data_IF_486310550812
#
_entry.id   IF_486310550812
#
_cell.length_a   1.000
_cell.length_b   1.000
_cell.length_c   1.000
_cell.angle_alpha   90.00
_cell.angle_beta   90.00
_cell.angle_gamma   90.00
#
_symmetry.space_group_name_H-M   'P 1'
#
loop_
_entity.id
_entity.type
_entity.pdbx_description
1 polymer ?
#
# COMPACT_ATOMS: atom_id res chain seq x y z
N UNK A 1 -7.93 -9.28 -11.73
CA UNK A 1 -9.07 -7.42 -10.84
C UNK A 1 -8.88 -7.75 -9.73
N UNK A 2 -8.59 -6.70 -9.01
CA UNK A 2 -9.23 -6.62 -7.72
C UNK A 2 -10.31 -5.31 -7.53
N UNK A 3 -11.48 -5.20 -8.08
CA UNK A 3 -12.36 -4.44 -7.92
C UNK A 3 -12.33 -4.26 -6.85
N UNK A 4 -12.52 -4.81 -5.63
CA UNK A 4 -13.03 -4.32 -4.42
C UNK A 4 -11.98 -3.55 -3.56
N UNK A 5 -10.41 -3.67 -4.27
CA UNK A 5 -9.57 -3.98 -3.10
C UNK A 5 -8.54 -2.15 -3.44
N UNK A 6 -9.28 -1.43 -4.61
CA UNK A 6 -8.45 -0.05 -5.19
C UNK A 6 -9.55 0.88 -4.93
N UNK A 7 -8.74 1.50 -4.20
CA UNK A 7 -9.89 3.17 -3.54
C UNK A 7 -9.00 4.21 -4.39
N UNK A 8 -10.13 4.46 -5.45
CA UNK A 8 -9.35 5.98 -6.21
C UNK A 8 -10.01 7.26 -5.18
N UNK A 9 -9.56 7.62 -4.79
CA UNK A 9 -9.49 8.76 -3.60
C UNK A 9 -9.98 10.18 -4.19
N UNK A 10 -9.50 10.68 -5.20
CA UNK A 10 -10.34 11.25 -5.69
C UNK A 10 -11.87 11.38 -6.36
N UNK A 11 -11.24 10.45 -6.91
CA UNK A 11 -12.97 9.84 -7.72
C UNK A 11 -13.99 9.43 -6.92
N UNK A 12 -13.59 9.13 -5.53
CA UNK A 12 -14.81 8.67 -4.38
C UNK A 12 -15.05 10.30 -3.94
N UNK A 13 -14.34 11.29 -3.48
CA UNK A 13 -14.65 12.52 -3.32
C UNK A 13 -15.37 13.07 -4.29
N UNK A 14 -15.25 13.12 -5.25
CA UNK A 14 -15.95 14.38 -6.19
C UNK A 14 -17.17 13.56 -6.01
N UNK A 15 -17.40 11.90 -6.37
CA UNK A 15 -18.83 11.33 -6.22
C UNK A 15 -19.67 12.20 -4.92
N UNK A 16 -18.81 11.84 -4.18
CA UNK A 16 -19.28 12.68 -2.43
C UNK A 16 -20.03 14.00 -2.48
N UNK A 17 -19.23 14.37 -3.37
CA UNK A 17 -19.15 16.17 -3.49
C UNK A 17 -20.20 16.66 -4.11
N UNK A 18 -20.34 15.52 -5.14
CA UNK A 18 -21.34 15.93 -6.40
C UNK A 18 -20.50 16.86 -7.35
N UNK A 19 -19.09 16.98 -7.53
CA UNK A 19 -18.57 17.33 -7.93
C UNK A 19 -18.34 16.36 -9.59
N UNK A 20 -18.62 17.21 -10.40
CA UNK A 20 -18.76 16.73 -11.85
C UNK A 20 -18.01 17.72 -13.49
N UNK A 21 -18.01 17.08 -14.22
CA UNK A 21 -17.41 18.15 -14.98
C UNK A 21 -16.17 18.56 -15.19
N UNK A 22 -16.23 20.22 -15.34
CA UNK A 22 -15.04 20.92 -15.17
C UNK A 22 -14.65 21.33 -12.95
N UNK A 23 -15.68 20.89 -13.04
CA UNK A 23 -15.80 21.21 -11.86
C UNK A 23 -15.19 20.34 -10.85
N UNK A 24 -15.07 18.56 -11.22
CA UNK A 24 -14.58 17.87 -10.76
C UNK A 24 -12.98 17.92 -10.49
N UNK A 25 -11.97 17.43 -9.45
CA UNK A 25 -10.88 17.71 -8.76
C UNK A 25 -9.92 16.58 -9.17
N UNK A 26 -8.93 17.25 -9.27
CA UNK A 26 -7.91 15.98 -10.16
C UNK A 26 -6.65 16.20 -9.10
N UNK A 27 -5.64 14.96 -9.18
CA UNK A 27 -4.71 14.87 -8.06
C UNK A 27 -4.08 15.88 -8.37
N UNK A 28 -3.27 17.02 -9.32
CA UNK A 28 -3.23 18.16 -8.70
C UNK A 28 -4.28 19.28 -7.99
N UNK A 29 -5.51 19.61 -8.39
CA UNK A 29 -6.44 20.48 -8.27
C UNK A 29 -6.77 20.15 -6.50
N UNK A 30 -6.78 18.76 -5.90
CA UNK A 30 -6.82 18.14 -4.83
C UNK A 30 -5.88 19.63 -3.82
N UNK A 31 -4.65 19.31 -3.97
CA UNK A 31 -3.55 20.09 -3.51
C UNK A 31 -3.76 21.83 -3.53
N UNK A 32 -4.97 22.23 -3.76
CA UNK A 32 -5.34 24.02 -3.70
C UNK A 32 -5.57 23.89 -2.50
N UNK A 33 -5.66 24.98 -2.04
CA UNK A 33 -5.75 25.73 -0.91
C UNK A 33 -6.90 25.17 -0.29
N UNK A 34 -8.23 26.18 -1.45
CA UNK A 34 -9.44 25.76 -1.08
C UNK A 34 -10.30 24.07 -0.98
N UNK A 35 -9.37 22.94 -1.05
CA UNK A 35 -9.90 21.78 -1.12
C UNK A 35 -9.23 20.48 -0.53
N UNK A 36 -7.71 21.22 -0.14
CA UNK A 36 -6.96 20.26 0.30
C UNK A 36 -7.02 19.93 1.93
N UNK A 37 -7.52 20.91 2.42
CA UNK A 37 -8.07 20.66 4.01
C UNK A 37 -8.93 19.48 3.86
N UNK A 38 -10.38 20.21 3.37
CA UNK A 38 -11.51 19.56 3.13
C UNK A 38 -11.25 17.67 2.37
N UNK A 39 -10.28 17.79 2.29
CA UNK A 39 -9.70 16.43 1.48
C UNK A 39 -9.52 15.75 2.11
N UNK A 40 -8.40 15.96 3.06
CA UNK A 40 -7.50 15.19 3.62
C UNK A 40 -7.94 14.52 5.15
N UNK A 41 -9.14 15.50 5.33
CA UNK A 41 -10.41 15.11 6.49
C UNK A 41 -11.21 14.07 5.97
N UNK A 42 -11.40 14.30 4.73
CA UNK A 42 -12.24 12.87 3.90
C UNK A 42 -11.16 11.92 3.44
N UNK A 43 -9.92 11.81 3.45
CA UNK A 43 -8.85 10.33 3.20
C UNK A 43 -9.13 9.73 4.49
N UNK A 44 -8.67 10.76 5.62
CA UNK A 44 -8.76 9.89 7.03
C UNK A 44 -9.86 9.66 7.22
N UNK A 45 -11.36 10.29 7.38
CA UNK A 45 -12.46 9.39 7.89
C UNK A 45 -12.23 8.08 6.75
N UNK A 46 -12.45 8.00 5.35
CA UNK A 46 -12.18 7.19 4.77
C UNK A 46 -11.08 6.06 4.82
N UNK A 47 -10.01 5.96 5.46
CA UNK A 47 -9.19 4.96 5.84
C UNK A 47 -9.91 4.32 7.32
N UNK A 48 -10.34 5.43 7.94
CA UNK A 48 -11.02 4.83 9.14
C UNK A 48 -11.80 3.70 9.09
N UNK A 49 -12.85 4.00 7.75
CA UNK A 49 -13.82 3.60 7.32
C UNK A 49 -13.33 1.68 6.97
N UNK A 50 -12.52 2.28 6.23
CA UNK A 50 -11.83 0.76 5.27
C UNK A 50 -11.41 -0.32 6.77
N UNK A 51 -10.47 0.70 7.99
CA UNK A 51 -10.05 -0.54 8.66
C UNK A 51 -11.21 -1.08 9.43
N UNK A 52 -12.36 -0.03 9.51
CA UNK A 52 -13.03 -0.77 10.66
C UNK A 52 -14.05 -2.01 9.70
N UNK A 53 -14.20 -1.71 7.72
CA UNK A 53 -14.26 -2.96 6.98
C UNK A 53 -13.57 -3.87 6.97
N UNK A 54 -12.38 -3.69 7.19
CA UNK A 54 -11.68 -4.96 7.23
C UNK A 54 -11.86 -5.69 8.40
N UNK A 55 -12.16 -5.14 9.29
CA UNK A 55 -12.46 -6.36 11.00
C UNK A 55 -13.41 -6.89 10.68
N UNK A 56 -14.37 -6.88 9.78
CA UNK A 56 -15.46 -7.28 9.07
C UNK A 56 -15.47 -8.88 8.52
N UNK A 57 -16.09 -10.21 8.99
CA UNK A 57 -16.10 -11.13 8.12
C UNK A 57 -16.98 -11.03 6.90
N UNK A 58 -15.55 -11.00 5.80
CA UNK A 58 -15.81 -10.61 4.52
C UNK A 58 -15.69 -11.23 3.57
N UNK A 59 -15.98 -11.71 2.15
CA UNK A 59 -14.96 -12.07 0.80
C UNK A 59 -14.17 -10.52 0.30
N UNK A 60 -14.55 -9.34 0.65
CA UNK A 60 -14.41 -8.38 0.22
C UNK A 60 -12.42 -8.09 0.40
N UNK A 61 -11.90 -7.42 -1.00
CA UNK A 61 -10.62 -6.51 -0.17
C UNK A 61 -9.64 -7.67 -0.26
N UNK A 62 -9.84 -8.68 -0.99
CA UNK A 62 -9.17 -10.17 -1.15
C UNK A 62 -9.24 -10.76 -2.60
N UNK A 63 -8.43 -11.98 -3.03
CA UNK A 63 -8.52 -12.57 -4.24
C UNK A 63 -9.67 -13.74 -3.85
N UNK A 64 -10.84 -13.89 -4.48
CA UNK A 64 -11.30 -15.41 -4.27
C UNK A 64 -11.61 -16.18 -5.33
N UNK A 65 -10.95 -17.32 -5.21
CA UNK A 65 -11.28 -18.39 -6.80
C UNK A 65 -12.66 -18.23 -7.18
N UNK A 66 -12.44 -18.41 -8.29
CA UNK A 66 -14.53 -19.19 -8.33
C UNK A 66 -14.66 -20.32 -8.20
N UNK A 67 -15.84 -20.39 -7.27
CA UNK A 67 -16.38 -21.64 -6.64
C UNK A 67 -15.61 -21.86 -4.88
N UNK A 68 -15.23 -20.71 -4.92
CA UNK A 68 -14.10 -21.27 -3.75
C UNK A 68 -13.90 -19.63 -2.89
N UNK A 69 -15.00 -19.07 -2.77
CA UNK A 69 -15.29 -17.52 -1.87
C UNK A 69 -14.61 -18.32 -0.61
N UNK A 70 -13.55 -17.62 0.22
CA UNK A 70 -13.28 -17.10 1.62
C UNK A 70 -13.82 -15.96 1.82
N UNK A 71 -13.75 -16.08 3.34
CA UNK A 71 -14.42 -14.94 4.18
C UNK A 71 -12.98 -14.75 5.55
N UNK A 72 -12.45 -13.82 5.30
CA UNK A 72 -11.79 -13.04 5.83
C UNK A 72 -12.06 -12.20 6.70
N UNK A 73 -11.20 -11.73 7.93
CA UNK A 73 -11.32 -10.53 9.24
C UNK A 73 -9.86 -10.51 9.52
N UNK A 74 -9.73 -8.60 9.26
CA UNK A 74 -8.16 -8.59 9.90
C UNK A 74 -8.75 -7.45 11.13
N UNK A 75 -8.18 -7.89 12.16
CA UNK A 75 -8.29 -7.25 13.32
C UNK A 75 -7.36 -5.84 13.50
N UNK A 76 -7.78 -5.03 14.25
CA UNK A 76 -7.31 -3.89 13.86
C UNK A 76 -6.01 -4.37 14.34
N UNK A 77 -5.60 -4.84 15.36
CA UNK A 77 -4.01 -5.26 15.46
C UNK A 77 -3.07 -5.59 14.61
N UNK A 78 -3.73 -6.35 13.54
CA UNK A 78 -2.96 -7.13 12.85
C UNK A 78 -3.14 -5.77 11.02
N UNK A 79 -3.78 -4.68 11.36
CA UNK A 79 -3.71 -4.13 9.76
C UNK A 79 -2.49 -3.55 10.18
N UNK A 80 -1.66 -3.14 8.52
CA UNK A 80 -0.76 -2.56 8.82
C UNK A 80 -1.23 -1.47 7.90
N UNK A 81 -1.11 -0.43 8.00
CA UNK A 81 -1.54 1.06 6.87
C UNK A 81 -0.08 1.75 6.75
N UNK A 82 0.37 1.87 5.28
CA UNK A 82 1.51 2.10 5.31
C UNK A 82 1.30 3.55 4.07
N UNK A 83 1.68 4.55 4.12
CA UNK A 83 1.22 5.73 3.78
C UNK A 83 2.43 6.30 2.92
N UNK A 84 2.47 7.77 1.90
CA UNK A 84 3.44 8.44 1.76
C UNK A 84 3.81 8.81 2.81
N UNK A 85 5.04 9.35 3.32
CA UNK A 85 5.82 10.35 4.34
C UNK A 85 4.59 11.80 4.04
N UNK A 86 5.24 12.27 2.90
CA UNK A 86 4.40 13.63 2.51
C UNK A 86 2.95 13.97 2.61
N UNK A 87 2.14 12.55 2.45
CA UNK A 87 0.77 12.26 3.22
C UNK A 87 0.18 12.29 4.43
N UNK A 88 0.89 11.89 5.35
CA UNK A 88 1.04 11.93 6.47
C UNK A 88 1.26 12.75 7.05
N UNK A 89 2.39 13.37 6.89
CA UNK A 89 2.80 15.21 6.97
C UNK A 89 1.88 16.16 7.03
N UNK A 90 1.02 16.20 6.14
CA UNK A 90 -0.07 16.44 5.60
C UNK A 90 -1.32 16.54 6.63
N UNK A 91 -1.81 14.98 6.64
CA UNK A 91 -2.74 14.50 7.44
C UNK A 91 -2.68 15.31 8.66
N UNK A 92 -1.68 14.89 9.37
CA UNK A 92 -1.25 15.17 10.55
C UNK A 92 -1.18 16.74 11.11
N UNK A 93 -0.83 17.64 10.06
CA UNK A 93 -1.26 19.06 9.90
C UNK A 93 -2.54 19.51 9.95
N UNK A 94 -3.02 19.11 8.74
CA UNK A 94 -4.19 19.78 8.56
C UNK A 94 -5.78 19.23 8.78
N UNK A 95 -5.34 17.41 9.80
CA UNK A 95 -6.85 17.59 10.71
C UNK A 95 -6.57 17.76 11.85
N UNK A 96 -5.18 17.46 12.31
CA UNK A 96 -5.17 17.21 13.96
C UNK A 96 -5.26 19.07 14.73
N UNK A 97 -4.99 19.94 14.38
CA UNK A 97 -5.28 20.98 14.45
C UNK A 97 -6.55 21.36 14.81
N UNK A 98 -7.58 20.60 15.27
CA UNK A 98 -8.79 20.91 15.28
C UNK A 98 -9.31 19.76 16.34
N UNK A 99 -8.95 19.31 16.73
CA UNK A 99 -9.01 17.93 17.50
C UNK A 99 -8.10 18.25 18.62
N UNK A 100 -8.42 18.39 19.89
CA UNK A 100 -7.17 18.80 20.99
C UNK A 100 -6.93 16.91 21.76
N UNK A 101 -6.99 15.77 21.17
CA UNK A 101 -7.39 14.02 21.30
C UNK A 101 -7.64 12.96 21.14
N UNK A 102 -6.60 12.69 20.02
CA UNK A 102 -6.19 11.37 20.39
C UNK A 102 -5.49 11.16 18.87
N UNK A 103 -4.34 10.54 19.24
CA UNK A 103 -3.66 10.21 17.87
C UNK A 103 -4.25 9.51 16.87
N UNK A 104 -4.14 10.30 15.88
CA UNK A 104 -5.34 9.54 14.72
C UNK A 104 -4.21 8.41 14.18
N UNK A 105 -4.85 7.11 14.18
CA UNK A 105 -5.08 6.46 13.74
C UNK A 105 -4.33 4.76 14.88
N UNK A 106 -4.02 5.43 15.92
CA UNK A 106 -3.91 4.62 17.03
C UNK A 106 -3.81 3.08 17.50
N UNK A 107 -5.23 2.58 16.62
CA UNK A 107 -5.58 1.51 16.17
C UNK A 107 -4.79 0.46 15.67
N UNK A 108 -3.98 0.96 14.54
CA UNK A 108 -3.75 0.41 13.47
C UNK A 108 -1.84 0.55 13.62
N UNK A 109 -0.87 -0.54 12.92
CA UNK A 109 0.40 -0.02 12.34
C UNK A 109 0.59 1.03 11.29
N UNK A 110 0.67 2.40 11.91
CA UNK A 110 0.93 3.37 10.40
C UNK A 110 2.50 3.52 10.44
N UNK A 111 2.90 3.53 9.18
CA UNK A 111 3.74 3.79 8.69
C UNK A 111 4.47 5.05 7.49
N UNK A 112 4.97 5.68 7.66
CA UNK A 112 5.14 6.54 6.26
C UNK A 112 6.34 5.85 5.44
N UNK A 113 6.26 5.96 4.47
CA UNK A 113 6.98 5.36 3.51
C UNK A 113 7.21 6.66 2.17
N UNK A 114 8.96 6.76 2.50
CA UNK A 114 9.12 7.94 1.99
C UNK A 114 8.77 8.13 -0.14
N UNK A 115 9.13 6.58 -0.52
CA UNK A 115 9.34 6.28 -1.74
C UNK A 115 8.60 4.79 -2.06
N UNK A 116 7.88 4.72 -3.14
CA UNK A 116 7.58 2.60 -2.92
C UNK A 116 8.74 2.30 -3.93
N UNK A 117 9.49 2.75 -4.79
CA UNK A 117 10.39 2.33 -5.70
C UNK A 117 11.59 2.81 -5.73
N UNK A 118 11.55 4.32 -6.38
CA UNK A 118 12.75 5.37 -6.58
C UNK A 118 12.04 6.65 -6.05
N UNK A 119 13.71 7.43 -5.51
CA UNK A 119 13.65 8.70 -4.31
C UNK A 119 13.14 9.71 -5.65
N UNK A 120 13.47 9.58 -6.44
CA UNK A 120 13.01 10.43 -8.01
C UNK A 120 11.83 10.54 -8.38
N UNK A 121 10.93 9.60 -8.23
CA UNK A 121 9.37 9.36 -8.46
C UNK A 121 9.02 8.58 -7.60
N UNK A 122 8.96 8.84 -6.23
CA UNK A 122 8.19 8.47 -4.67
C UNK A 122 6.99 7.70 -4.99
N UNK A 123 5.88 8.33 -6.01
CA UNK A 123 4.75 7.75 -5.86
C UNK A 123 4.80 6.72 -6.83
N UNK A 124 5.25 6.34 -7.52
CA UNK A 124 4.91 5.41 -9.07
C UNK A 124 5.72 4.08 -8.48
N UNK A 125 4.97 2.84 -8.93
CA UNK A 125 5.77 1.35 -9.03
C UNK A 125 5.68 0.99 -10.63
N UNK A 126 6.56 0.71 -10.87
CA UNK A 126 7.08 0.06 -12.14
C UNK A 126 7.19 -1.33 -12.08
N UNK A 127 6.11 -2.66 -11.86
CA UNK A 127 6.31 -3.66 -11.88
C UNK A 127 5.50 -4.66 -13.39
N UNK A 128 5.98 -5.83 -13.59
CA UNK A 128 5.45 -6.90 -14.05
C UNK A 128 4.49 -7.65 -13.21
N UNK A 129 3.68 -7.91 -12.88
CA UNK A 129 2.81 -9.09 -12.03
C UNK A 129 2.96 -9.85 -12.03
N UNK A 130 2.97 -11.08 -11.44
CA UNK A 130 2.89 -11.91 -11.07
C UNK A 130 1.75 -12.30 -9.69
N UNK A 131 0.46 -12.07 -10.74
CA UNK A 131 -1.29 -12.48 -9.61
C UNK A 131 -1.56 -14.32 -10.25
N UNK A 132 -2.62 -14.04 -8.88
CA UNK A 132 -2.68 -15.53 -9.26
C UNK A 132 -4.12 -15.40 -9.66
N UNK A 133 -4.44 -15.83 -11.33
CA UNK A 133 -5.82 -15.79 -12.06
C UNK A 133 -7.17 -16.33 -11.08
N UNK A 134 -8.38 -15.45 -10.72
CA UNK A 134 -9.28 -15.73 -10.06
C UNK A 134 -10.07 -16.84 -10.43
N UNK A 135 -10.27 -17.30 -11.86
CA UNK A 135 -11.00 -18.25 -12.81
C UNK A 135 -10.01 -19.74 -12.47
N UNK A 136 -8.88 -19.92 -12.71
CA UNK A 136 -7.99 -21.08 -12.83
C UNK A 136 -7.62 -21.65 -10.90
N UNK A 137 -7.04 -20.40 -10.37
CA UNK A 137 -6.02 -21.16 -9.29
C UNK A 137 -4.81 -20.30 -9.47
N UNK A 138 -4.21 -20.35 -10.71
CA UNK A 138 -3.02 -20.20 -11.37
C UNK A 138 -2.16 -19.36 -11.27
N UNK A 139 -0.95 -19.19 -10.66
CA UNK A 139 -0.16 -18.02 -11.04
C UNK A 139 0.04 -17.38 -12.57
N UNK A 140 -0.16 -16.23 -12.73
CA UNK A 140 -0.56 -15.84 -14.41
C UNK A 140 0.69 -14.48 -13.82
N UNK A 141 1.31 -14.68 -15.30
CA UNK A 141 2.41 -13.10 -15.23
C UNK A 141 1.67 -12.33 -16.27
N UNK A 142 1.12 -10.97 -15.76
CA UNK A 142 0.90 -9.97 -16.18
C UNK A 142 2.08 -8.98 -17.07
N UNK A 143 1.10 -7.88 -18.17
CA UNK A 143 1.77 -7.43 -18.47
C UNK A 143 2.50 -6.38 -18.03
N UNK A 144 3.57 -5.87 -18.19
CA UNK A 144 4.60 -4.55 -17.69
C UNK A 144 3.83 -3.32 -17.72
N UNK A 145 3.87 -3.05 -16.29
CA UNK A 145 3.06 -1.59 -16.17
C UNK A 145 3.51 -0.92 -15.21
N UNK A 146 2.66 0.61 -15.51
CA UNK A 146 3.72 1.41 -14.57
C UNK A 146 2.19 2.41 -13.82
N UNK A 147 2.20 2.20 -12.55
CA UNK A 147 0.97 2.62 -11.98
C UNK A 147 1.95 4.06 -11.23
N UNK A 148 1.00 4.92 -11.26
CA UNK A 148 1.47 6.53 -10.61
C UNK A 148 0.18 6.98 -9.23
N UNK A 149 0.75 7.90 -8.29
CA UNK A 149 -0.15 8.27 -8.00
C UNK A 149 -0.36 7.23 -6.39
N UNK A 150 0.30 6.68 -6.04
CA UNK A 150 0.09 5.93 -5.14
C UNK A 150 0.19 6.59 -3.80
N UNK A 151 -1.05 6.54 -3.13
CA UNK A 151 -1.00 7.20 -2.17
C UNK A 151 -0.87 6.26 -0.71
N UNK A 152 -1.12 5.15 -0.90
CA UNK A 152 -1.03 4.24 0.38
C UNK A 152 -1.20 2.51 0.07
N UNK A 153 -1.00 1.59 0.75
CA UNK A 153 -1.39 0.21 0.87
C UNK A 153 -2.03 0.35 2.24
N UNK A 154 -3.07 -0.69 2.68
CA UNK A 154 -3.07 -1.05 3.99
C UNK A 154 -3.91 -2.20 3.88
N UNK A 155 -3.43 -3.42 4.73
CA UNK A 155 -3.20 -4.71 4.46
C UNK A 155 -3.33 -5.61 5.65
N UNK A 156 -3.46 -6.83 5.39
CA UNK A 156 -3.22 -7.68 6.93
C UNK A 156 -2.01 -8.19 7.33
N UNK A 157 -1.67 -8.08 8.54
CA UNK A 157 0.19 -8.83 8.48
C UNK A 157 0.57 -9.40 7.85
N UNK A 158 -0.34 -10.85 7.46
CA UNK A 158 -0.09 -12.04 6.81
C UNK A 158 -0.18 -11.80 5.78
N UNK A 159 -0.20 -10.88 4.56
CA UNK A 159 -0.81 -10.28 3.62
C UNK A 159 0.66 -10.75 2.79
N UNK A 160 1.48 -10.24 3.66
CA UNK A 160 3.00 -9.80 2.88
C UNK A 160 4.28 -9.65 3.58
N UNK A 161 4.93 -11.34 3.39
CA UNK A 161 5.61 -11.66 4.31
C UNK A 161 7.18 -11.66 2.87
N UNK A 162 8.08 -11.29 4.29
CA UNK A 162 9.45 -10.77 3.78
C UNK A 162 10.46 -11.97 4.64
N UNK A 163 10.97 -13.38 4.24
CA UNK A 163 11.88 -13.74 5.02
C UNK A 163 13.46 -13.64 4.14
N UNK A 164 14.55 -12.79 5.09
CA UNK A 164 15.45 -13.36 4.40
C UNK A 164 16.30 -14.69 5.26
N UNK A 165 16.75 -15.16 4.30
CA UNK A 165 17.61 -16.28 4.46
C UNK A 165 19.11 -16.42 3.91
N UNK A 166 19.98 -17.52 4.81
CA UNK A 166 21.20 -17.52 4.70
C UNK A 166 22.16 -15.99 4.28
N UNK A 167 21.96 -15.53 5.01
CA UNK A 167 22.75 -14.16 5.28
C UNK A 167 24.54 -14.99 6.07
N UNK A 168 25.59 -14.40 4.92
CA UNK A 168 26.72 -15.42 4.86
C UNK A 168 27.86 -14.25 4.45
N UNK A 169 29.27 -14.11 5.42
CA UNK A 169 30.26 -13.15 4.98
C UNK A 169 31.12 -14.37 4.75
N UNK A 170 31.49 -14.37 3.86
CA UNK A 170 32.79 -15.63 3.14
C UNK A 170 33.90 -15.04 2.99
N UNK A 171 35.34 -15.22 3.41
CA UNK A 171 36.82 -14.68 2.60
C UNK A 171 36.79 -15.56 1.93
N UNK A 172 37.32 -15.54 0.81
CA UNK A 172 38.41 -15.83 0.13
C UNK A 172 39.68 -16.27 1.17
N UNK A 173 40.38 -17.45 0.60
CA UNK A 173 41.86 -17.75 0.91
C UNK A 173 43.02 -16.33 0.10
N UNK A 174 44.02 -15.85 0.97
CA UNK A 174 44.64 -15.11 0.25
C UNK A 174 45.39 -15.16 -0.88
N UNK A 175 45.22 -14.03 -1.66
CA UNK A 175 46.05 -14.45 -3.44
C UNK A 175 46.92 -14.07 -3.10
N UNK A 176 48.26 -15.44 -2.69
CA UNK A 176 49.93 -14.82 -2.39
C UNK A 176 49.87 -13.98 -4.01
N UNK A 177 49.40 -13.88 -5.53
CA UNK A 177 50.32 -13.42 -6.13
C UNK A 177 49.79 -11.58 -6.11
N UNK A 178 48.97 -11.41 -6.07
CA UNK A 178 48.13 -9.60 -5.93
C UNK A 178 48.01 -9.67 -4.32
N UNK A 179 48.14 -10.33 -3.51
CA UNK A 179 48.03 -9.69 -2.05
C UNK A 179 46.75 -9.46 -1.88
N UNK A 180 45.71 -9.74 -1.84
CA UNK A 180 44.68 -9.59 -1.65
C UNK A 180 43.28 -10.69 -1.32
N UNK A 181 42.50 -10.28 -0.67
CA UNK A 181 41.40 -11.33 -0.31
C UNK A 181 39.98 -10.56 -0.60
N UNK A 182 39.26 -11.08 -1.30
CA UNK A 182 38.06 -11.27 -1.55
C UNK A 182 36.76 -11.48 -0.11
N UNK A 183 35.95 -10.49 0.30
CA UNK A 183 35.00 -10.92 0.81
C UNK A 183 33.53 -10.94 0.21
N UNK A 184 32.78 -11.77 0.38
CA UNK A 184 31.49 -12.51 -0.60
C UNK A 184 30.13 -11.96 0.99
N UNK A 185 29.69 -10.87 0.53
CA UNK A 185 28.52 -10.99 1.47
C UNK A 185 27.18 -11.44 0.48
N UNK A 186 26.19 -12.38 0.72
CA UNK A 186 25.60 -13.50 0.24
C UNK A 186 24.58 -13.50 1.27
N UNK A 187 23.05 -12.61 0.70
CA UNK A 187 21.74 -12.72 1.23
C UNK A 187 20.66 -13.55 0.26
N UNK A 188 20.02 -14.39 0.54
CA UNK A 188 18.54 -14.33 -0.22
C UNK A 188 17.43 -14.12 0.46
N UNK A 189 17.09 -13.26 -0.57
CA UNK A 189 15.24 -12.63 0.10
C UNK A 189 14.31 -13.27 -0.37
N UNK A 190 13.57 -14.02 0.12
CA UNK A 190 12.53 -14.11 -0.36
C UNK A 190 11.04 -13.33 0.32
N UNK A 191 10.12 -12.93 -1.11
CA UNK A 191 9.14 -12.40 -1.13
C UNK A 191 7.65 -12.84 -1.42
N UNK A 192 6.43 -12.81 -0.68
CA UNK A 192 5.35 -14.30 -0.96
C UNK A 192 4.24 -13.36 -0.56
N UNK A 193 3.52 -12.65 -1.20
CA UNK A 193 2.21 -12.31 -1.05
C UNK A 193 0.97 -13.17 -0.76
N UNK A 194 0.41 -13.37 0.11
CA UNK A 194 -1.20 -14.28 0.26
C UNK A 194 -1.89 -13.28 -0.07
N UNK A 195 -2.38 -13.43 -1.34
CA UNK A 195 -3.82 -12.99 -2.11
C UNK A 195 -4.81 -13.27 -1.54
N UNK A 196 -4.83 -13.92 -0.28
CA UNK A 196 -6.39 -14.50 -0.32
C UNK A 196 -6.27 -13.85 1.36
N UNK A 197 -5.76 -13.17 2.30
CA UNK A 197 -5.71 -12.03 3.04
C UNK A 197 -6.34 -10.79 2.36
N UNK A 198 -6.58 -9.71 3.32
CA UNK A 198 -6.92 -8.50 3.09
C UNK A 198 -5.84 -7.37 2.63
N UNK A 199 -5.91 -7.05 1.41
CA UNK A 199 -5.52 -5.76 1.15
C UNK A 199 -6.25 -4.94 0.47
N UNK A 200 -5.68 -3.80 0.84
CA UNK A 200 -6.41 -2.15 -0.38
C UNK A 200 -5.18 -1.34 -0.38
N UNK A 201 -5.65 -1.01 -1.86
CA UNK A 201 -4.44 -0.05 -2.62
C UNK A 201 -5.27 1.24 -2.77
N UNK A 202 -4.73 2.73 -2.16
CA UNK A 202 -5.09 3.59 -1.98
C UNK A 202 -4.41 4.79 -3.28
N UNK A 203 -5.35 4.95 -4.30
CA UNK A 203 -4.79 5.92 -5.34
C UNK A 203 -4.87 7.70 -5.30
N UNK A 204 -4.59 8.13 -5.53
CA UNK A 204 -4.50 9.94 -5.91
C UNK A 204 -4.96 9.91 -7.26
N UNK A 205 -6.57 9.51 -7.50
CA UNK A 205 -7.17 9.45 -8.94
C UNK A 205 -8.74 10.18 -9.12
#
# INVERSE_FOLDING_TARGET
NFPDGVVHLVSEYNTLTGLTGNAALTAQSVYQPANIRPFFQFVRARINTLGRRMTNRSSLYQINITGKEINRHTPYRNQKIYLSSDALDQISVMVNTNTYHDEPLAYADVEGVDFWQAIENPDQISITPAIIDPATGLAAVGSAQVINNIFGVMFDEDAVVTNMKYYRLESTPLNARGLYRNTWLTCNAQYCNDVTEKGIVLLLD
#
